data_IF_274106575768
#
_entry.id   IF_274106575768
#
_cell.length_a   1.000
_cell.length_b   1.000
_cell.length_c   1.000
_cell.angle_alpha   90.00
_cell.angle_beta   90.00
_cell.angle_gamma   90.00
#
_symmetry.space_group_name_H-M   'P 1'
#
loop_
_entity.id
_entity.type
_entity.pdbx_description
1 polymer ?
#
# COMPACT_ATOMS: atom_id res chain seq x y z
N UNK A 1 -20.23 18.30 23.75
CA UNK A 1 -18.92 19.10 22.74
C UNK A 1 -18.05 17.79 22.09
N UNK A 2 -19.30 16.75 21.75
CA UNK A 2 -18.01 15.07 21.27
C UNK A 2 -18.57 14.31 20.03
N UNK A 3 -19.92 15.37 19.12
CA UNK A 3 -19.89 14.62 17.84
C UNK A 3 -19.08 15.22 16.85
N UNK A 4 -18.62 16.29 17.23
CA UNK A 4 -17.38 16.79 16.16
C UNK A 4 -16.00 15.34 15.36
N UNK A 5 -15.73 15.19 16.57
CA UNK A 5 -14.32 14.11 16.70
C UNK A 5 -14.89 12.90 16.16
N UNK A 6 -15.98 11.99 16.08
CA UNK A 6 -16.38 11.15 15.34
C UNK A 6 -16.13 11.04 13.81
N UNK A 7 -16.89 12.14 13.37
CA UNK A 7 -17.06 12.75 11.36
C UNK A 7 -15.91 13.03 10.87
N UNK A 8 -14.77 13.23 11.82
CA UNK A 8 -13.35 13.66 11.07
C UNK A 8 -12.78 12.31 11.29
N UNK A 9 -12.73 11.30 12.11
CA UNK A 9 -11.84 9.53 12.16
C UNK A 9 -12.89 9.31 11.04
N UNK A 10 -13.97 9.38 10.85
CA UNK A 10 -14.35 8.28 9.59
C UNK A 10 -13.83 8.63 8.05
N UNK A 11 -13.94 10.33 8.35
CA UNK A 11 -13.76 10.69 6.75
C UNK A 11 -11.95 10.89 6.71
N UNK A 12 -11.17 10.08 7.89
CA UNK A 12 -9.51 10.19 8.13
C UNK A 12 -8.74 8.38 7.61
N UNK A 13 -10.14 7.25 7.91
CA UNK A 13 -10.11 6.41 7.03
C UNK A 13 -9.20 5.63 5.58
N UNK A 14 -9.44 6.51 4.78
CA UNK A 14 -8.92 6.22 3.70
C UNK A 14 -7.04 6.06 3.71
N UNK A 15 -7.09 7.63 4.45
CA UNK A 15 -5.86 8.43 4.91
C UNK A 15 -4.87 7.27 5.58
N UNK A 16 -5.43 6.72 6.82
CA UNK A 16 -4.97 6.13 7.88
C UNK A 16 -4.41 4.82 7.33
N UNK A 17 -5.08 4.28 6.31
CA UNK A 17 -5.33 3.09 5.54
C UNK A 17 -4.00 3.10 4.86
N UNK A 18 -3.90 3.89 3.37
CA UNK A 18 -2.93 4.56 2.83
C UNK A 18 -1.63 4.75 3.68
N UNK A 19 -1.60 4.80 5.03
CA UNK A 19 -0.40 5.39 5.52
C UNK A 19 0.32 3.96 6.37
N UNK A 20 -1.07 3.26 6.86
CA UNK A 20 -0.87 1.61 7.12
C UNK A 20 0.13 0.91 5.90
N UNK A 21 -0.56 0.99 5.02
CA UNK A 21 -0.35 0.26 3.86
C UNK A 21 1.31 0.18 3.39
N UNK A 22 1.84 1.70 3.54
CA UNK A 22 3.27 2.10 2.51
C UNK A 22 4.28 1.66 4.52
N UNK A 23 3.68 1.92 5.57
CA UNK A 23 4.38 1.71 6.39
C UNK A 23 4.88 -0.19 6.42
N UNK A 24 3.60 -0.67 6.05
CA UNK A 24 3.72 -2.21 6.09
C UNK A 24 4.44 -2.48 4.98
N UNK A 25 4.62 -1.82 3.84
CA UNK A 25 5.37 -2.05 2.30
C UNK A 25 7.13 -1.92 2.94
N UNK A 26 7.35 -0.78 3.56
CA UNK A 26 8.59 -0.45 4.28
C UNK A 26 9.13 -1.54 5.45
N UNK A 27 8.45 -2.18 6.12
CA UNK A 27 8.39 -2.91 7.16
C UNK A 27 9.05 -4.47 6.42
N UNK A 28 8.00 -4.72 5.23
CA UNK A 28 7.96 -5.80 4.14
C UNK A 28 9.82 -6.00 3.63
N UNK A 29 9.93 -4.50 3.07
CA UNK A 29 11.62 -4.09 2.79
C UNK A 29 12.61 -4.31 3.74
N UNK A 30 12.44 -4.14 4.63
CA UNK A 30 13.85 -3.70 5.81
C UNK A 30 13.61 -5.29 6.18
N UNK A 31 12.51 -6.21 6.27
CA UNK A 31 12.51 -7.76 6.36
C UNK A 31 13.43 -8.51 5.84
N UNK A 32 12.93 -8.06 4.15
CA UNK A 32 13.60 -8.54 3.21
C UNK A 32 14.84 -8.53 2.45
N UNK A 33 15.31 -7.68 3.37
CA UNK A 33 17.44 -7.17 3.31
C UNK A 33 17.71 -8.09 4.76
N UNK A 34 17.26 -7.85 6.04
CA UNK A 34 17.60 -8.52 6.83
C UNK A 34 17.31 -10.19 7.14
N UNK A 35 16.24 -10.69 6.21
CA UNK A 35 16.25 -12.13 6.34
C UNK A 35 16.46 -12.62 4.90
N UNK A 36 17.42 -12.94 4.19
CA UNK A 36 17.66 -13.33 2.90
C UNK A 36 17.32 -14.45 2.65
N UNK A 37 16.99 -15.69 3.34
CA UNK A 37 16.41 -16.96 3.54
C UNK A 37 15.64 -17.10 3.43
N UNK A 38 14.70 -16.34 3.57
CA UNK A 38 13.06 -16.17 3.21
C UNK A 38 12.48 -16.44 1.59
N UNK A 39 12.13 -17.61 1.20
CA UNK A 39 11.93 -17.30 -0.42
C UNK A 39 11.39 -16.22 -1.30
N UNK A 40 11.68 -15.98 -2.08
CA UNK A 40 11.50 -14.79 -3.13
C UNK A 40 9.74 -15.08 -3.06
N UNK A 41 9.25 -15.79 -3.25
CA UNK A 41 7.50 -16.26 -3.51
C UNK A 41 6.95 -15.46 -2.51
N UNK A 42 7.66 -15.67 -0.83
CA UNK A 42 6.77 -15.32 0.13
C UNK A 42 6.52 -13.56 0.15
N UNK A 43 7.65 -12.91 -0.20
CA UNK A 43 7.76 -11.59 -0.26
C UNK A 43 6.74 -11.22 -1.73
N UNK A 44 7.25 -11.74 -2.84
CA UNK A 44 6.13 -11.36 -3.58
C UNK A 44 4.82 -11.63 -3.43
N UNK A 45 4.03 -12.43 -2.68
CA UNK A 45 2.79 -12.33 -2.24
C UNK A 45 2.52 -11.61 -1.21
N UNK A 46 3.15 -11.01 -0.11
CA UNK A 46 3.06 -9.97 0.71
C UNK A 46 2.71 -8.17 0.03
N UNK A 47 4.05 -8.55 -1.14
CA UNK A 47 3.67 -6.99 -1.76
C UNK A 47 2.64 -6.77 -3.02
N UNK A 48 2.62 -8.31 -3.35
CA UNK A 48 1.34 -8.11 -3.85
C UNK A 48 -0.16 -8.23 -2.90
N UNK A 49 -0.02 -8.78 -1.69
CA UNK A 49 -1.07 -8.58 -0.95
C UNK A 49 -1.71 -6.82 -0.10
N UNK A 50 -0.40 -6.40 -0.35
CA UNK A 50 -0.23 -4.88 -0.09
C UNK A 50 -0.92 -3.70 -1.14
N UNK A 51 -0.79 -4.47 -2.67
CA UNK A 51 -0.95 -3.74 -3.85
C UNK A 51 -2.07 -4.16 -3.73
N UNK A 52 -3.06 -5.21 -3.64
CA UNK A 52 -4.22 -4.89 -3.51
C UNK A 52 -4.99 -3.95 -2.22
N UNK A 53 -4.18 -3.79 -1.43
CA UNK A 53 -4.85 -3.30 -0.01
C UNK A 53 -5.12 -1.36 -0.79
N UNK A 54 -3.89 -1.55 -1.80
CA UNK A 54 -3.90 -0.12 -1.85
C UNK A 54 -5.08 -0.01 -2.99
N UNK A 55 -5.61 -1.02 -3.72
CA UNK A 55 -6.60 -0.65 -4.32
C UNK A 55 -7.90 -0.70 -3.25
N UNK A 56 -7.73 -1.54 -2.46
CA UNK A 56 -8.99 -1.24 -1.17
C UNK A 56 -9.34 0.26 -1.09
N UNK A 57 -8.05 0.71 -0.40
CA UNK A 57 -7.77 2.30 0.17
C UNK A 57 -8.66 3.26 -0.50
N UNK A 58 -8.03 3.16 -2.27
CA UNK A 58 -8.87 3.50 -3.03
C UNK A 58 -10.47 3.95 -2.59
N UNK A 59 -11.01 2.75 -3.50
CA UNK A 59 -12.33 2.30 -3.13
C UNK A 59 -13.06 2.60 -1.74
N UNK A 60 -12.65 2.73 -0.96
CA UNK A 60 -12.92 3.58 0.16
C UNK A 60 -12.42 5.05 0.53
N UNK A 61 -11.73 5.24 0.01
CA UNK A 61 -11.23 6.78 -0.33
C UNK A 61 -12.36 7.72 -1.03
N UNK A 62 -13.08 6.85 -2.20
CA UNK A 62 -13.84 7.29 -3.35
C UNK A 62 -15.22 7.56 -2.75
N UNK A 63 -15.78 6.49 -1.52
CA UNK A 63 -16.79 6.41 -0.73
C UNK A 63 -16.98 7.95 -0.04
N UNK A 64 -16.41 8.46 0.82
CA UNK A 64 -16.11 10.14 1.77
C UNK A 64 -16.90 10.86 0.23
N UNK A 65 -17.26 12.01 1.07
CA UNK A 65 -17.72 12.99 1.15
C UNK A 65 -17.66 14.29 0.24
N UNK A 66 -16.06 14.65 1.10
CA UNK A 66 -15.28 15.02 1.15
C UNK A 66 -14.22 15.13 -0.77
N UNK A 67 -14.72 16.06 -1.37
CA UNK A 67 -13.78 15.84 -2.83
C UNK A 67 -12.26 16.22 -2.40
N UNK A 68 -11.67 16.85 -1.57
CA UNK A 68 -10.58 16.88 -1.21
C UNK A 68 -9.85 15.78 -0.54
N UNK A 69 -10.33 14.68 -0.30
CA UNK A 69 -10.25 13.52 0.29
C UNK A 69 -9.63 12.12 -0.54
N UNK A 70 -11.05 12.08 -1.53
CA UNK A 70 -11.18 11.32 -2.35
C UNK A 70 -10.22 11.66 -3.54
N UNK A 71 -10.25 13.07 -4.23
CA UNK A 71 -8.71 13.30 -4.97
C UNK A 71 -7.38 12.80 -4.78
N UNK A 72 -7.29 13.08 -3.17
CA UNK A 72 -6.01 12.68 -2.70
C UNK A 72 -5.95 11.25 -2.30
N UNK A 73 -6.69 10.55 -2.17
CA UNK A 73 -7.02 8.79 -2.19
C UNK A 73 -6.96 8.30 -3.66
N UNK A 74 -7.37 9.09 -4.29
CA UNK A 74 -7.29 8.35 -5.51
C UNK A 74 -5.87 8.81 -5.82
N UNK A 75 -5.01 9.73 -5.95
CA UNK A 75 -3.57 10.06 -6.55
C UNK A 75 -2.88 9.41 -5.56
N UNK A 76 -3.06 9.30 -4.59
CA UNK A 76 -1.97 8.87 -3.96
C UNK A 76 -1.73 7.30 -3.49
N UNK A 77 -2.70 6.73 -3.57
CA UNK A 77 -3.20 5.03 -3.90
C UNK A 77 -2.93 4.62 -4.98
N UNK A 78 -3.16 5.62 -6.02
CA UNK A 78 -2.31 5.45 -7.46
C UNK A 78 -1.21 5.44 -7.67
N UNK A 79 -0.23 6.21 -7.10
CA UNK A 79 1.10 6.57 -7.04
C UNK A 79 2.07 5.31 -6.27
N UNK A 80 1.08 4.99 -5.15
CA UNK A 80 1.68 3.73 -4.54
C UNK A 80 1.92 2.47 -4.96
N UNK A 81 0.16 2.12 -5.54
CA UNK A 81 0.44 1.10 -6.32
C UNK A 81 0.94 0.93 -7.26
N UNK A 82 1.57 1.65 -8.32
CA UNK A 82 2.04 1.67 -9.51
C UNK A 82 3.98 1.65 -8.95
N UNK A 83 4.11 2.47 -8.03
CA UNK A 83 5.49 2.52 -7.38
C UNK A 83 5.86 0.99 -7.11
N UNK A 84 5.01 0.30 -6.18
CA UNK A 84 4.94 -0.42 -5.25
C UNK A 84 4.81 -1.77 -6.57
N UNK A 85 3.61 -1.87 -7.40
CA UNK A 85 3.53 -2.87 -8.83
C UNK A 85 5.49 -2.90 -9.74
N UNK A 86 5.75 -1.72 -9.85
CA UNK A 86 6.97 -1.47 -10.82
C UNK A 86 8.06 -2.41 -9.86
N UNK A 87 8.15 -1.66 -8.32
CA UNK A 87 9.04 -2.82 -7.60
C UNK A 87 9.13 -4.19 -7.36
N UNK A 88 8.06 -4.53 -7.43
CA UNK A 88 7.68 -5.95 -7.36
C UNK A 88 8.52 -6.73 -9.09
N UNK A 89 7.77 -5.94 -10.10
CA UNK A 89 8.40 -6.25 -11.69
C UNK A 89 9.88 -6.36 -11.15
N UNK A 90 11.03 -5.43 -10.40
CA UNK A 90 11.94 -5.53 -10.86
C UNK A 90 12.61 -6.50 -9.77
N UNK A 91 11.75 -6.70 -8.56
CA UNK A 91 12.45 -7.77 -7.89
C UNK A 91 12.38 -8.64 -8.74
N UNK A 92 11.28 -9.32 -9.29
CA UNK A 92 10.73 -10.40 -10.07
C UNK A 92 12.10 -10.83 -11.45
N UNK A 93 12.56 -9.56 -12.00
CA UNK A 93 13.49 -9.61 -13.04
C UNK A 93 14.51 -9.79 -12.05
N UNK A 94 14.69 -9.22 -11.17
CA UNK A 94 16.12 -9.46 -10.36
C UNK A 94 16.59 -10.81 -10.31
N UNK A 95 15.47 -11.62 -9.90
CA UNK A 95 15.12 -13.02 -9.41
C UNK A 95 15.44 -14.12 -10.61
N UNK A 96 14.49 -13.55 -11.26
CA UNK A 96 14.57 -14.41 -12.80
C UNK A 96 15.93 -14.51 -13.61
N UNK A 97 17.01 -12.97 -13.42
CA UNK A 97 18.20 -13.00 -14.38
C UNK A 97 19.26 -13.44 -13.12
N UNK A 98 19.21 -13.89 -12.02
CA UNK A 98 19.79 -14.88 -10.97
C UNK A 98 19.60 -16.13 -11.02
N UNK A 99 18.49 -16.69 -11.55
CA UNK A 99 18.06 -18.25 -11.84
C UNK A 99 18.84 -18.92 -13.28
N UNK A 100 19.22 -17.98 -13.84
CA UNK A 100 19.50 -18.16 -15.28
C UNK A 100 21.16 -18.44 -15.37
#
# INVERSE_FOLDING_TARGET
METRTQETFTEAKPIVLTLSLVLAAIVVLVMSWQLPEIKFWVYFFVYGLIDFGFILAMILGIRTKNKLVIVFSIIANSIFFVALSSFIFLLLLGHGISEL
#
